data_IF_550168759750
#
_entry.id   IF_550168759750
#
_cell.length_a   1.000
_cell.length_b   1.000
_cell.length_c   1.000
_cell.angle_alpha   90.00
_cell.angle_beta   90.00
_cell.angle_gamma   90.00
#
_symmetry.space_group_name_H-M   'P 1'
#
loop_
_entity.id
_entity.type
_entity.pdbx_description
1 polymer ?
#
# COMPACT_ATOMS: atom_id res chain seq x y z
N UNK A 1 30.30 -38.36 12.18
CA UNK A 1 29.72 -37.27 12.24
C UNK A 1 29.14 -37.01 10.69
N UNK A 2 27.96 -37.57 10.35
CA UNK A 2 27.55 -37.00 8.75
C UNK A 2 27.59 -36.04 8.97
N UNK A 3 28.76 -35.64 7.78
CA UNK A 3 28.29 -34.18 7.37
C UNK A 3 27.13 -34.53 6.61
N UNK A 4 25.80 -33.16 6.84
CA UNK A 4 24.44 -33.11 6.44
C UNK A 4 24.57 -33.36 5.41
N UNK A 5 24.69 -33.90 4.21
CA UNK A 5 24.57 -33.90 2.75
C UNK A 5 23.08 -33.41 2.44
N UNK A 6 23.54 -31.82 1.42
CA UNK A 6 22.54 -31.06 1.45
C UNK A 6 22.12 -31.59 0.22
N UNK A 7 20.54 -32.14 0.95
CA UNK A 7 19.41 -32.25 -0.15
C UNK A 7 18.49 -31.61 -0.30
N UNK A 8 18.85 -29.88 0.36
CA UNK A 8 18.01 -28.88 0.02
C UNK A 8 17.91 -27.91 -1.31
N UNK A 9 17.02 -28.17 -2.25
CA UNK A 9 17.25 -27.32 -3.69
C UNK A 9 16.90 -25.86 -2.99
N UNK A 10 18.13 -25.27 -3.54
CA UNK A 10 18.29 -23.76 -3.08
C UNK A 10 17.99 -22.97 -4.63
N UNK A 11 17.62 -23.72 -5.96
CA UNK A 11 17.50 -22.87 -7.12
C UNK A 11 18.70 -22.37 -7.22
N UNK A 12 18.76 -21.58 -8.21
CA UNK A 12 19.92 -21.30 -9.22
C UNK A 12 20.42 -20.04 -8.06
N UNK A 13 20.15 -19.38 -7.08
CA UNK A 13 20.54 -17.91 -6.34
C UNK A 13 20.88 -18.55 -4.89
N UNK A 14 20.96 -19.74 -4.87
CA UNK A 14 21.81 -19.63 -3.69
C UNK A 14 22.42 -21.15 -3.47
N UNK A 15 22.97 -21.37 -2.36
CA UNK A 15 24.24 -22.41 -2.03
C UNK A 15 23.71 -23.05 -1.08
N UNK A 16 23.53 -24.25 -0.79
CA UNK A 16 23.03 -25.39 0.61
C UNK A 16 24.71 -25.64 1.10
N UNK A 17 24.35 -25.16 2.45
CA UNK A 17 25.30 -25.38 3.50
C UNK A 17 24.60 -26.14 4.63
N UNK A 18 24.67 -26.88 5.30
CA UNK A 18 24.58 -27.64 6.42
C UNK A 18 22.89 -27.83 6.86
N UNK A 19 22.18 -28.51 5.58
CA UNK A 19 20.71 -28.32 5.49
C UNK A 19 20.25 -27.20 5.50
N UNK A 20 20.67 -25.89 5.13
CA UNK A 20 19.97 -25.04 4.74
C UNK A 20 20.18 -24.11 3.73
N UNK A 21 19.63 -23.41 3.12
CA UNK A 21 20.07 -22.59 1.55
C UNK A 21 20.76 -21.20 2.20
N UNK A 22 21.63 -20.50 1.87
CA UNK A 22 22.19 -19.65 1.73
C UNK A 22 22.24 -18.94 0.48
N UNK A 23 21.16 -17.65 0.59
CA UNK A 23 20.91 -16.98 -1.07
C UNK A 23 21.65 -15.84 -1.25
N UNK A 24 21.77 -15.46 -2.44
CA UNK A 24 22.31 -14.76 -2.93
C UNK A 24 21.73 -14.00 -2.68
N UNK A 25 22.86 -12.03 -2.86
CA UNK A 25 22.30 -10.83 -2.56
C UNK A 25 21.38 -10.73 -3.74
N UNK A 26 20.18 -10.29 -3.07
CA UNK A 26 18.66 -9.95 -3.68
C UNK A 26 18.01 -11.04 -3.72
N UNK A 27 18.03 -12.20 -2.99
CA UNK A 27 17.07 -13.45 -3.16
C UNK A 27 16.91 -14.11 -1.18
N UNK A 28 15.85 -14.45 -1.20
CA UNK A 28 15.60 -14.90 0.43
C UNK A 28 14.31 -15.85 0.07
N UNK A 29 13.95 -16.48 1.49
CA UNK A 29 13.23 -17.40 1.29
C UNK A 29 13.99 -18.66 1.79
N UNK A 30 12.97 -19.97 2.36
CA UNK A 30 13.56 -21.18 2.22
C UNK A 30 14.27 -22.31 0.48
N UNK A 31 14.76 -21.68 -0.02
CA UNK A 31 14.57 -22.53 -1.15
C UNK A 31 15.35 -21.01 -2.59
N UNK A 32 15.71 -19.55 -1.62
CA UNK A 32 16.01 -18.70 -2.42
C UNK A 32 15.39 -18.19 -3.77
N UNK A 33 14.11 -18.70 -3.56
CA UNK A 33 12.79 -18.38 -4.72
C UNK A 33 12.40 -17.04 -4.72
N UNK A 34 12.50 -16.16 -3.22
CA UNK A 34 11.94 -15.25 -3.39
C UNK A 34 12.82 -13.44 -3.57
N UNK A 35 12.39 -12.77 -4.58
CA UNK A 35 13.29 -11.90 -4.10
C UNK A 35 12.98 -10.79 -3.11
N UNK A 36 14.06 -10.20 -2.68
CA UNK A 36 14.22 -9.35 -1.82
C UNK A 36 13.77 -8.01 -2.16
N UNK A 37 13.12 -7.15 -1.05
CA UNK A 37 12.34 -5.61 -1.41
C UNK A 37 13.67 -5.00 -1.18
N UNK A 38 13.90 -3.56 -1.17
CA UNK A 38 14.65 -2.55 -0.59
C UNK A 38 13.98 -2.16 1.08
N UNK A 39 15.05 -2.04 1.48
CA UNK A 39 14.78 -1.83 3.52
C UNK A 39 13.31 -0.87 3.19
N UNK A 40 13.37 0.48 2.71
CA UNK A 40 12.22 1.05 2.92
C UNK A 40 10.95 0.93 2.75
N UNK A 41 10.68 -0.12 1.72
CA UNK A 41 9.59 -0.91 1.64
C UNK A 41 8.61 -1.54 2.86
N UNK A 42 9.77 -1.77 4.10
CA UNK A 42 8.80 -2.61 5.00
C UNK A 42 8.31 -1.40 6.23
N UNK A 43 8.41 0.17 5.86
CA UNK A 43 8.06 1.18 6.31
C UNK A 43 6.20 0.96 6.30
N UNK A 44 5.81 0.95 5.24
CA UNK A 44 4.56 1.19 4.53
C UNK A 44 4.29 0.30 3.58
N UNK A 45 4.84 -0.91 3.62
CA UNK A 45 4.35 -1.95 2.40
C UNK A 45 4.92 -2.86 2.58
N UNK A 46 3.99 -4.25 1.77
CA UNK A 46 4.58 -5.72 1.91
C UNK A 46 5.62 -5.64 0.68
N UNK A 47 6.88 -6.70 0.82
CA UNK A 47 7.41 -7.30 -0.31
C UNK A 47 6.56 -8.06 -0.40
N UNK A 48 6.52 -8.14 -1.82
CA UNK A 48 5.95 -9.38 -2.92
C UNK A 48 7.35 -9.57 -4.26
N UNK A 49 7.71 -10.59 -3.44
CA UNK A 49 8.84 -11.09 -4.58
C UNK A 49 9.84 -9.76 -5.25
N UNK A 50 10.54 -9.04 -4.86
CA UNK A 50 11.11 -8.12 -5.42
C UNK A 50 9.92 -6.53 -6.17
N UNK A 51 8.59 -6.58 -5.63
CA UNK A 51 7.83 -5.80 -5.63
C UNK A 51 7.27 -5.03 -3.99
N UNK A 52 7.50 -3.71 -4.02
CA UNK A 52 6.83 -3.39 -2.86
C UNK A 52 4.93 -3.09 -2.91
N UNK A 53 4.11 -3.69 -2.10
CA UNK A 53 2.78 -3.28 -2.28
C UNK A 53 2.80 -2.90 -1.00
N UNK A 54 2.21 -1.20 -1.15
CA UNK A 54 1.74 -0.18 -0.20
C UNK A 54 0.88 -0.61 0.44
N UNK A 55 0.66 0.14 1.83
CA UNK A 55 -0.16 0.28 2.62
C UNK A 55 -1.09 1.19 1.73
N UNK A 56 -2.59 1.21 2.71
CA UNK A 56 -3.57 2.99 2.14
C UNK A 56 -2.91 4.07 2.28
N UNK A 57 -2.87 5.02 1.78
CA UNK A 57 -2.44 6.21 1.20
C UNK A 57 -0.68 6.22 1.43
N UNK A 58 -0.21 5.19 0.89
CA UNK A 58 1.17 5.13 0.15
C UNK A 58 1.22 4.82 -1.00
N UNK A 59 2.35 5.57 -1.56
CA UNK A 59 2.93 5.53 -3.08
C UNK A 59 4.34 5.44 -3.50
N UNK A 60 4.58 5.05 -5.16
CA UNK A 60 6.13 4.44 -5.24
C UNK A 60 6.26 3.39 -4.78
N UNK A 61 7.68 2.97 -5.78
CA UNK A 61 8.00 1.94 -5.79
C UNK A 61 8.77 1.16 -4.57
N UNK A 62 9.02 2.21 -3.62
CA UNK A 62 9.50 1.61 -1.80
C UNK A 62 8.31 1.95 -1.03
N UNK A 63 6.99 2.56 -1.18
CA UNK A 63 6.55 3.15 -0.66
C UNK A 63 6.62 4.34 0.24
N UNK A 64 7.48 5.07 -0.06
CA UNK A 64 8.08 5.90 0.50
C UNK A 64 7.40 7.47 0.45
N UNK A 65 6.51 7.55 -0.54
CA UNK A 65 5.79 9.15 -1.27
C UNK A 65 4.39 8.53 -0.43
N UNK A 66 4.35 9.74 0.44
CA UNK A 66 2.55 9.87 0.31
C UNK A 66 1.66 10.03 -0.41
N UNK A 67 0.59 9.40 -0.62
CA UNK A 67 -0.33 9.38 -1.39
C UNK A 67 -1.65 10.27 -0.69
N UNK A 68 -3.16 9.73 -1.97
CA UNK A 68 -3.88 9.93 -1.43
C UNK A 68 -4.98 9.13 -0.36
N UNK A 69 -5.33 9.30 0.54
CA UNK A 69 -5.96 8.40 1.64
C UNK A 69 -6.85 7.77 0.41
N UNK A 70 -7.35 6.59 0.45
CA UNK A 70 -8.00 5.54 0.52
C UNK A 70 -8.92 5.61 -1.35
N UNK A 71 -7.53 6.19 -1.94
CA UNK A 71 -7.52 6.82 -3.40
C UNK A 71 -8.72 7.46 -3.81
N UNK A 72 -9.05 8.48 -2.88
CA UNK A 72 -9.97 9.52 -2.88
C UNK A 72 -11.55 9.10 -2.77
N UNK A 73 -11.90 8.10 -2.29
CA UNK A 73 -13.23 6.70 -2.38
C UNK A 73 -13.10 6.42 -3.79
N UNK A 74 -12.30 6.06 -4.77
CA UNK A 74 -12.32 5.87 -5.97
C UNK A 74 -12.94 6.25 -6.53
N UNK A 75 -12.77 6.37 -8.08
CA UNK A 75 -13.13 7.25 -9.30
C UNK A 75 -14.67 6.47 -9.28
N UNK A 76 -15.59 7.70 -9.00
CA UNK A 76 -15.88 8.88 -9.66
C UNK A 76 -15.85 9.64 -8.33
N UNK A 77 -15.44 9.48 -7.26
CA UNK A 77 -16.14 10.29 -5.97
C UNK A 77 -14.60 11.08 -5.49
N UNK A 78 -13.81 10.87 -6.02
CA UNK A 78 -12.94 11.97 -5.96
C UNK A 78 -11.25 12.07 -6.93
N UNK A 79 -10.36 12.91 -6.93
CA UNK A 79 -9.60 12.83 -7.44
C UNK A 79 -8.15 13.14 -6.63
N UNK A 80 -7.10 12.37 -6.68
CA UNK A 80 -6.07 12.14 -6.11
C UNK A 80 -5.12 13.65 -6.67
N UNK A 81 -4.74 14.36 -5.76
CA UNK A 81 -4.19 15.75 -6.74
C UNK A 81 -2.71 16.80 -5.78
N UNK A 82 -1.61 16.74 -6.28
CA UNK A 82 -0.80 16.89 -5.53
C UNK A 82 -0.84 18.59 -5.61
N UNK A 83 -1.11 19.52 -4.05
CA UNK A 83 -1.02 20.84 -3.79
C UNK A 83 -0.27 21.38 -2.79
N UNK A 84 0.72 22.34 -3.17
CA UNK A 84 1.54 22.59 -2.37
C UNK A 84 2.74 21.04 -2.08
N UNK A 85 3.11 20.65 -2.86
CA UNK A 85 3.84 19.30 -2.66
C UNK A 85 3.55 18.05 -1.86
N UNK A 86 2.05 18.35 -1.36
CA UNK A 86 1.69 17.29 -0.51
C UNK A 86 0.06 16.91 -1.65
N UNK A 87 -0.02 15.19 -1.40
CA UNK A 87 -1.35 14.73 -1.51
C UNK A 87 -2.37 15.17 -0.69
N UNK A 88 -3.68 15.94 -1.72
CA UNK A 88 -4.58 16.25 -1.47
C UNK A 88 -5.71 15.51 -1.88
N UNK A 89 -6.76 14.90 -1.78
CA UNK A 89 -8.19 14.26 -2.27
C UNK A 89 -8.89 15.79 -2.62
N UNK A 90 -9.26 15.84 -3.93
CA UNK A 90 -10.25 17.03 -4.54
C UNK A 90 -11.28 16.45 -5.12
N UNK A 91 -12.20 16.34 -3.71
CA UNK A 91 -14.14 15.81 -4.33
C UNK A 91 -14.87 15.82 -5.29
N UNK A 92 -15.43 15.17 -5.78
CA UNK A 92 -16.39 15.85 -6.85
C UNK A 92 -17.46 15.95 -5.90
N UNK A 93 -18.77 16.77 -7.21
CA UNK A 93 -19.82 17.17 -6.31
C UNK A 93 -20.62 15.87 -5.65
N UNK A 94 -21.10 16.54 -4.27
CA UNK A 94 -21.99 15.12 -3.31
C UNK A 94 -20.95 14.12 -2.86
N UNK A 95 -19.59 14.69 -2.59
CA UNK A 95 -18.64 13.80 -1.89
C UNK A 95 -17.74 14.94 -0.98
N UNK A 96 -17.56 14.38 0.11
CA UNK A 96 -16.67 14.86 1.19
C UNK A 96 -15.99 14.17 1.80
N UNK A 97 -15.39 15.19 2.82
CA UNK A 97 -13.92 14.70 3.95
C UNK A 97 -12.54 14.38 3.14
N UNK A 98 -11.83 13.79 3.82
CA UNK A 98 -10.26 13.96 3.22
C UNK A 98 -10.17 12.99 2.43
N UNK A 99 -10.98 12.19 2.26
CA UNK A 99 -11.00 10.40 1.01
C UNK A 99 -12.43 10.46 0.28
N UNK A 100 -12.83 11.63 0.38
CA UNK A 100 -14.07 11.62 -0.45
C UNK A 100 -15.07 10.49 -0.60
N UNK A 101 -15.04 9.66 1.18
CA UNK A 101 -15.97 8.92 1.02
C UNK A 101 -17.14 9.24 1.95
N UNK A 102 -17.34 10.44 2.35
CA UNK A 102 -18.44 11.03 3.04
C UNK A 102 -19.71 11.33 1.93
N UNK A 103 -21.14 11.04 2.08
CA UNK A 103 -21.59 11.92 0.88
C UNK A 103 -22.07 13.02 1.67
N UNK A 104 -21.87 14.33 0.84
CA UNK A 104 -22.17 15.38 1.02
C UNK A 104 -23.53 16.02 0.81
N UNK A 105 -24.35 16.84 1.15
CA UNK A 105 -26.06 17.05 1.22
C UNK A 105 -25.43 18.30 0.04
N UNK A 106 -26.12 18.35 -1.34
CA UNK A 106 -26.17 19.45 -2.08
C UNK A 106 -27.62 20.18 -1.90
N UNK A 107 -28.39 20.00 -1.35
CA UNK A 107 -29.73 20.22 -1.71
C UNK A 107 -30.06 20.74 0.05
N UNK A 108 -29.52 21.59 1.20
CA UNK A 108 -29.27 22.31 2.22
C UNK A 108 -30.84 22.82 2.61
N UNK A 109 -31.71 22.35 1.99
CA UNK A 109 -33.16 23.50 1.80
C UNK A 109 -34.43 22.37 1.44
N UNK A 110 -34.04 21.19 1.27
CA UNK A 110 -35.52 20.28 1.40
C UNK A 110 -35.72 19.57 2.47
N UNK A 111 -35.31 19.99 4.11
CA UNK A 111 -35.33 19.25 4.78
C UNK A 111 -35.55 17.99 4.75
N UNK A 112 -34.33 16.99 3.91
CA UNK A 112 -33.82 15.70 4.15
C UNK A 112 -32.43 15.92 3.67
N UNK A 113 -32.23 15.27 5.01
CA UNK A 113 -30.32 14.34 5.71
C UNK A 113 -29.94 13.88 4.80
N UNK A 114 -29.21 14.23 4.02
CA UNK A 114 -28.53 13.09 2.80
C UNK A 114 -27.33 13.39 2.61
N UNK A 115 -26.31 14.02 3.55
CA UNK A 115 -25.44 13.78 4.11
C UNK A 115 -25.15 12.84 5.05
N UNK A 116 -24.25 12.42 5.33
CA UNK A 116 -23.42 11.53 7.03
C UNK A 116 -23.00 12.69 8.11
N UNK A 117 -23.11 13.87 7.48
CA UNK A 117 -22.78 14.74 8.50
C UNK A 117 -23.55 15.11 9.52
N UNK A 118 -23.48 15.28 11.11
CA UNK A 118 -24.41 15.22 12.17
C UNK A 118 -24.43 16.71 12.20
N UNK A 119 -25.99 16.91 11.64
CA UNK A 119 -26.29 18.37 11.85
C UNK A 119 -25.79 19.09 12.76
N UNK A 120 -25.45 20.47 12.64
CA UNK A 120 -26.00 21.44 13.66
C UNK A 120 -27.09 22.54 13.61
N UNK A 121 -28.01 21.89 13.70
CA UNK A 121 -29.03 22.87 12.99
C UNK A 121 -29.16 23.81 14.59
N UNK A 122 -29.04 24.73 14.07
CA UNK A 122 -28.92 26.05 15.47
C UNK A 122 -30.65 26.51 15.04
#
# INVERSE_FOLDING_TARGET
MELAKCGLDCGSNGQCEEGRCRCDNGWTGAHCDQKTCDDRCHDHGQCNNGTCVCVQGWMGTHCTLEGCPDTCGGVPRGQCVQEDGQWSCRCNDGWGGKDCKTKQETKCADDKDNDSGTEIIY
#
